data_IF_546493023712
#
_entry.id   IF_546493023712
#
_cell.length_a   1.000
_cell.length_b   1.000
_cell.length_c   1.000
_cell.angle_alpha   90.00
_cell.angle_beta   90.00
_cell.angle_gamma   90.00
#
_symmetry.space_group_name_H-M   'P 1'
#
loop_
_entity.id
_entity.type
_entity.pdbx_description
1 polymer ?
#
# COMPACT_ATOMS: atom_id res chain seq x y z
N UNK A 1 -4.65 14.75 -14.94
CA UNK A 1 -3.23 14.17 -14.43
C UNK A 1 -3.45 15.03 -13.00
N UNK A 2 -3.42 14.41 -11.82
CA UNK A 2 -2.47 15.53 -10.99
C UNK A 2 -0.82 14.24 -10.34
N UNK A 3 -0.30 14.35 -10.48
CA UNK A 3 1.33 14.15 -10.30
C UNK A 3 2.17 14.71 -9.01
N UNK A 4 2.20 13.62 -8.03
CA UNK A 4 3.16 13.36 -6.96
C UNK A 4 4.39 13.29 -6.97
N UNK A 5 5.56 14.16 -7.00
CA UNK A 5 6.75 13.57 -7.17
C UNK A 5 7.80 14.55 -6.17
N UNK A 6 9.06 13.94 -5.50
CA UNK A 6 10.19 14.02 -5.25
C UNK A 6 11.01 15.09 -6.02
N UNK A 7 11.39 14.78 -7.25
CA UNK A 7 11.97 15.05 -8.47
C UNK A 7 10.92 15.70 -9.79
N UNK A 8 11.75 15.77 -10.77
CA UNK A 8 10.90 16.80 -11.97
C UNK A 8 11.16 15.58 -12.88
N UNK A 9 10.72 14.24 -12.78
CA UNK A 9 10.92 12.84 -13.64
C UNK A 9 9.69 13.07 -14.36
N UNK A 10 9.62 12.75 -15.86
CA UNK A 10 8.80 13.12 -16.12
C UNK A 10 7.87 14.45 -16.39
N UNK A 11 8.02 15.59 -15.80
CA UNK A 11 7.51 17.03 -16.16
C UNK A 11 7.10 17.33 -17.42
N UNK A 12 8.44 17.48 -18.22
CA UNK A 12 8.36 17.70 -18.96
C UNK A 12 7.52 17.44 -20.28
N UNK A 13 7.57 16.13 -20.26
CA UNK A 13 7.11 15.24 -21.25
C UNK A 13 5.63 15.44 -20.54
N UNK A 14 5.21 15.26 -19.86
CA UNK A 14 3.56 15.63 -19.06
C UNK A 14 3.30 17.15 -19.22
N UNK A 15 3.93 18.01 -19.27
CA UNK A 15 3.69 19.16 -19.83
C UNK A 15 3.67 19.61 -20.85
N UNK A 16 4.59 18.77 -22.02
CA UNK A 16 4.11 19.35 -23.33
C UNK A 16 3.17 17.95 -23.49
N UNK A 17 2.53 16.91 -23.33
CA UNK A 17 1.29 16.46 -23.82
C UNK A 17 -0.12 17.13 -23.01
N UNK A 18 0.12 18.02 -22.11
CA UNK A 18 -0.87 19.09 -21.69
C UNK A 18 -1.06 20.33 -22.70
N UNK A 19 -0.42 20.32 -23.28
CA UNK A 19 0.35 21.42 -24.04
C UNK A 19 -0.50 21.22 -25.90
N UNK A 20 -0.52 19.86 -25.87
CA UNK A 20 -0.81 19.34 -27.47
C UNK A 20 -2.34 18.56 -27.53
N UNK A 21 -2.97 18.51 -26.20
CA UNK A 21 -4.14 17.60 -25.70
C UNK A 21 -4.95 18.67 -24.80
N UNK A 22 -5.72 19.67 -25.40
CA UNK A 22 -6.82 20.38 -24.29
C UNK A 22 -7.50 19.63 -23.66
N UNK A 23 -8.15 18.35 -24.15
CA UNK A 23 -8.23 17.68 -22.53
C UNK A 23 -8.06 16.70 -21.75
N UNK A 24 -6.74 17.18 -21.51
CA UNK A 24 -5.19 16.61 -20.82
C UNK A 24 -4.86 17.42 -19.84
N UNK A 25 -5.97 17.85 -18.82
CA UNK A 25 -5.07 18.63 -18.08
C UNK A 25 -4.12 17.70 -16.99
N UNK A 26 -2.94 18.87 -16.74
CA UNK A 26 -1.73 18.21 -15.60
C UNK A 26 -1.58 19.38 -14.65
N UNK A 27 -1.43 18.59 -13.85
CA UNK A 27 -1.01 19.62 -12.69
C UNK A 27 0.33 18.49 -11.68
N UNK A 28 1.19 19.35 -11.62
CA UNK A 28 2.23 19.04 -10.66
C UNK A 28 2.96 19.44 -9.62
N UNK A 29 3.03 18.74 -8.70
CA UNK A 29 3.28 19.06 -7.16
C UNK A 29 4.48 18.19 -7.11
N UNK A 30 5.60 18.71 -6.47
CA UNK A 30 7.13 18.24 -6.01
C UNK A 30 6.51 18.75 -4.67
N UNK A 31 6.42 17.32 -3.89
CA UNK A 31 6.20 17.03 -2.64
C UNK A 31 7.61 17.84 -2.07
N UNK A 32 8.15 17.62 -2.39
CA UNK A 32 9.99 18.16 -1.47
C UNK A 32 9.78 20.23 -1.43
N UNK A 33 9.67 20.95 -2.39
CA UNK A 33 9.27 22.08 -2.86
C UNK A 33 8.01 22.29 -1.92
N UNK A 34 7.09 22.25 -2.40
CA UNK A 34 5.63 22.55 -2.25
C UNK A 34 4.96 22.14 -0.33
N UNK A 35 6.12 21.06 -0.36
CA UNK A 35 5.29 20.06 1.03
C UNK A 35 3.52 19.76 1.15
N UNK A 36 3.27 19.72 -0.30
CA UNK A 36 1.82 19.36 -0.40
C UNK A 36 1.60 18.16 -0.69
N UNK A 37 0.76 17.45 0.17
CA UNK A 37 0.39 16.20 -0.16
C UNK A 37 -1.10 16.38 -0.90
N UNK A 38 -1.91 14.62 -1.12
CA UNK A 38 -3.38 15.06 -1.55
C UNK A 38 -4.10 15.24 -0.03
N UNK A 39 -4.96 15.63 -0.03
CA UNK A 39 -5.73 16.00 0.79
C UNK A 39 -7.69 16.50 0.27
N UNK A 40 -8.36 16.75 0.82
CA UNK A 40 -9.80 16.85 0.16
C UNK A 40 -9.66 18.01 -0.17
N UNK A 41 -9.40 19.20 0.20
CA UNK A 41 -9.21 20.55 -0.66
C UNK A 41 -8.28 20.29 -2.03
N UNK A 42 -7.34 20.02 -1.82
CA UNK A 42 -6.87 19.95 -3.00
C UNK A 42 -6.86 19.33 -4.13
N UNK A 43 -7.89 17.91 -3.60
CA UNK A 43 -8.94 17.09 -4.51
C UNK A 43 -9.74 18.48 -5.48
N UNK A 44 -10.81 18.59 -4.67
CA UNK A 44 -11.49 19.62 -5.18
C UNK A 44 -10.85 20.95 -5.68
N UNK A 45 -9.82 21.20 -5.42
CA UNK A 45 -9.31 22.69 -6.27
C UNK A 45 -9.06 21.64 -7.93
N UNK A 46 -8.30 21.09 -7.70
CA UNK A 46 -7.65 20.39 -9.15
C UNK A 46 -8.10 19.57 -9.72
N UNK A 47 -9.06 18.87 -9.07
CA UNK A 47 -10.22 18.08 -9.95
C UNK A 47 -12.07 18.75 -9.48
N UNK A 48 -12.78 19.60 -9.84
CA UNK A 48 -14.10 19.75 -9.00
C UNK A 48 -14.96 18.78 -9.39
N UNK A 49 -14.67 18.09 -10.14
CA UNK A 49 -15.63 16.82 -10.78
C UNK A 49 -15.40 15.97 -10.60
N UNK A 50 -14.24 15.20 -9.19
CA UNK A 50 -13.74 13.95 -8.88
C UNK A 50 -14.77 13.27 -8.40
N UNK A 51 -16.20 13.50 -7.87
CA UNK A 51 -17.20 13.10 -7.62
C UNK A 51 -18.08 12.40 -8.22
N UNK A 52 -17.94 13.19 -9.54
CA UNK A 52 -18.69 12.25 -11.08
C UNK A 52 -17.40 11.28 -12.23
N UNK A 53 -16.24 11.28 -11.57
CA UNK A 53 -15.48 10.73 -12.15
C UNK A 53 -14.66 9.51 -11.98
N UNK A 54 -14.49 8.87 -12.33
CA UNK A 54 -13.72 7.27 -12.29
C UNK A 54 -11.88 7.99 -12.11
N UNK A 55 -11.33 7.94 -10.72
CA UNK A 55 -10.55 8.09 -10.25
C UNK A 55 -9.33 6.64 -10.33
N UNK A 56 -8.12 6.62 -10.71
CA UNK A 56 -7.27 5.83 -10.43
C UNK A 56 -5.88 6.42 -10.30
N UNK A 57 -5.62 5.74 -8.89
CA UNK A 57 -4.70 6.22 -8.12
C UNK A 57 -3.37 5.10 -8.39
N UNK A 58 -2.57 5.65 -8.22
CA UNK A 58 -0.73 4.94 -8.27
C UNK A 58 0.15 5.40 -7.33
N UNK A 59 0.88 4.92 -6.26
CA UNK A 59 1.85 5.95 -5.57
C UNK A 59 2.02 5.41 -4.20
N UNK A 60 2.81 6.29 -3.43
CA UNK A 60 3.29 6.13 -2.05
C UNK A 60 2.08 5.63 -1.12
N UNK A 61 2.39 4.81 -0.17
CA UNK A 61 1.83 4.57 0.61
C UNK A 61 0.76 5.00 1.79
N UNK A 62 1.33 6.07 1.98
CA UNK A 62 0.65 7.34 2.91
C UNK A 62 -0.46 8.32 1.37
N UNK A 63 -0.13 8.43 0.35
CA UNK A 63 -1.13 8.79 -0.36
C UNK A 63 -2.33 7.75 -0.47
N UNK A 64 -1.98 6.56 -1.04
CA UNK A 64 -3.14 5.57 -1.21
C UNK A 64 -4.26 5.69 0.08
N UNK A 65 -3.46 5.63 1.07
CA UNK A 65 -4.21 5.76 2.52
C UNK A 65 -4.85 6.79 2.85
N UNK A 66 -4.60 8.17 2.08
CA UNK A 66 -5.47 9.39 2.39
C UNK A 66 -6.48 9.40 1.03
N UNK A 67 -6.10 8.78 0.05
CA UNK A 67 -7.47 9.06 -1.12
C UNK A 67 -8.44 7.67 -0.34
N UNK A 68 -8.15 6.78 0.06
CA UNK A 68 -9.02 5.78 0.65
C UNK A 68 -9.80 6.40 1.69
N UNK A 69 -9.35 7.46 2.26
CA UNK A 69 -9.93 7.96 3.73
C UNK A 69 -10.95 8.90 3.08
N UNK A 70 -10.35 9.61 2.05
CA UNK A 70 -11.39 11.10 1.18
C UNK A 70 -12.60 10.59 0.90
N UNK A 71 -12.78 9.06 0.07
CA UNK A 71 -13.77 8.44 -0.89
C UNK A 71 -14.38 7.93 -0.19
N UNK A 72 -13.90 7.07 0.94
CA UNK A 72 -14.46 6.60 2.37
C UNK A 72 -15.65 7.70 2.90
N UNK A 73 -14.87 8.54 2.85
CA UNK A 73 -16.03 9.66 3.79
C UNK A 73 -17.09 10.40 3.15
N UNK A 74 -16.95 10.45 1.88
CA UNK A 74 -17.77 10.83 0.71
C UNK A 74 -18.84 9.97 0.22
N UNK A 75 -18.08 8.55 0.73
CA UNK A 75 -18.89 7.41 -0.08
C UNK A 75 -18.87 7.06 -1.71
N UNK A 76 -17.86 7.22 -1.61
CA UNK A 76 -17.28 7.22 -3.41
C UNK A 76 -16.29 6.26 -3.30
N UNK A 77 -16.46 5.00 -2.36
CA UNK A 77 -15.21 4.30 -2.62
C UNK A 77 -15.24 3.28 -4.34
N UNK A 78 -16.38 3.64 -4.61
CA UNK A 78 -16.62 2.94 -6.10
C UNK A 78 -15.90 3.30 -7.11
N UNK A 79 -15.69 4.48 -7.03
CA UNK A 79 -14.95 5.32 -8.55
C UNK A 79 -13.61 5.53 -7.43
N UNK A 80 -12.82 4.91 -6.57
CA UNK A 80 -11.41 4.97 -6.52
C UNK A 80 -11.25 3.71 -7.00
N UNK A 81 -10.35 3.59 -8.18
CA UNK A 81 -9.93 2.31 -8.32
C UNK A 81 -7.95 2.71 -7.96
N UNK A 82 -7.44 1.79 -7.62
CA UNK A 82 -6.13 1.49 -6.96
C UNK A 82 -5.55 0.75 -7.76
N UNK A 83 -4.20 1.01 -8.00
CA UNK A 83 -3.08 0.24 -8.67
C UNK A 83 -1.74 0.30 -7.09
N UNK A 84 -1.54 -0.83 -6.95
CA UNK A 84 -0.25 -0.96 -5.78
C UNK A 84 0.87 -1.45 -6.13
N UNK A 85 2.24 -0.88 -5.85
CA UNK A 85 3.59 -1.30 -6.42
C UNK A 85 3.54 -2.59 -4.45
N UNK A 86 4.61 -3.71 -5.30
CA UNK A 86 4.99 -3.82 -3.86
C UNK A 86 5.62 -3.28 -2.86
N UNK A 87 5.71 -3.60 -1.25
CA UNK A 87 6.23 -2.86 -0.62
C UNK A 87 7.35 -3.91 -0.22
N UNK A 88 8.75 -3.53 -0.45
CA UNK A 88 9.85 -4.44 -0.17
C UNK A 88 10.02 -4.33 1.59
N UNK A 89 9.95 -5.67 1.74
CA UNK A 89 10.73 -5.77 3.48
C UNK A 89 12.09 -5.76 3.40
N UNK A 90 12.36 -5.35 5.02
CA UNK A 90 13.84 -4.93 5.59
C UNK A 90 14.50 -6.07 5.30
N UNK A 91 15.37 -5.84 4.14
CA UNK A 91 16.55 -6.75 3.98
C UNK A 91 17.30 -6.77 4.29
N UNK A 92 17.46 -5.92 5.79
CA UNK A 92 19.03 -6.41 6.40
C UNK A 92 18.24 -7.37 7.74
N UNK A 93 17.02 -7.52 7.63
CA UNK A 93 16.71 -8.32 8.62
C UNK A 93 16.88 -9.96 8.02
N UNK A 94 17.22 -11.09 9.36
CA UNK A 94 17.22 -12.16 8.84
C UNK A 94 16.12 -13.27 8.69
N UNK A 95 15.95 -13.88 7.81
CA UNK A 95 14.91 -15.11 7.54
C UNK A 95 14.23 -15.51 8.65
N UNK A 96 13.71 -15.87 8.73
CA UNK A 96 12.94 -16.78 9.89
C UNK A 96 11.37 -17.55 9.55
N UNK A 97 11.79 -18.77 10.06
CA UNK A 97 10.75 -19.58 9.96
C UNK A 97 9.32 -19.00 10.11
N UNK A 98 8.17 -19.85 9.49
CA UNK A 98 7.18 -19.67 9.41
C UNK A 98 6.57 -20.86 9.39
N UNK A 99 4.99 -20.80 10.04
CA UNK A 99 4.25 -22.35 10.00
C UNK A 99 3.09 -21.68 10.16
N UNK A 100 1.94 -21.94 8.75
CA UNK A 100 0.92 -21.97 8.54
C UNK A 100 0.26 -22.80 9.33
N UNK A 101 -0.10 -23.22 10.74
CA UNK A 101 -0.95 -24.26 11.30
C UNK A 101 -2.01 -24.79 10.75
N UNK A 102 -3.31 -24.08 10.02
CA UNK A 102 -3.78 -24.81 9.51
C UNK A 102 -3.75 -25.82 7.78
N UNK A 103 -2.90 -25.44 7.25
CA UNK A 103 -1.80 -26.00 6.26
C UNK A 103 -0.64 -26.80 6.47
N UNK A 104 -0.32 -26.80 7.87
CA UNK A 104 0.67 -27.39 8.07
C UNK A 104 1.46 -27.38 7.74
N UNK A 105 1.94 -26.24 6.55
CA UNK A 105 2.94 -25.95 5.66
C UNK A 105 4.14 -24.84 6.43
N UNK A 106 5.10 -25.27 6.26
CA UNK A 106 6.75 -24.27 7.21
C UNK A 106 7.37 -23.93 5.67
N UNK A 107 7.60 -22.75 5.92
CA UNK A 107 8.93 -21.90 4.84
C UNK A 107 10.06 -20.95 5.94
N UNK A 108 10.32 -20.50 4.96
CA UNK A 108 11.46 -19.55 5.48
C UNK A 108 10.94 -18.31 4.68
N UNK A 109 10.79 -17.11 5.71
CA UNK A 109 10.48 -16.30 5.37
C UNK A 109 11.35 -14.78 5.66
N UNK A 110 11.39 -14.45 3.68
CA UNK A 110 12.71 -13.63 3.46
C UNK A 110 12.09 -11.83 3.84
N UNK A 111 10.77 -11.65 3.26
CA UNK A 111 10.42 -10.47 3.07
C UNK A 111 8.99 -11.01 3.76
N UNK A 112 7.69 -9.86 3.01
CA UNK A 112 6.53 -9.62 3.94
C UNK A 112 5.87 -11.27 3.89
N UNK A 113 4.75 -11.37 4.98
CA UNK A 113 4.60 -12.65 5.48
C UNK A 113 3.56 -13.21 4.09
N UNK A 114 2.90 -12.54 3.61
CA UNK A 114 1.97 -12.46 2.14
C UNK A 114 2.74 -13.51 1.11
N UNK A 115 3.99 -12.45 0.83
CA UNK A 115 5.00 -12.83 -0.46
C UNK A 115 5.56 -14.61 -0.03
N UNK A 116 6.46 -14.42 0.95
CA UNK A 116 6.97 -15.70 1.48
C UNK A 116 5.65 -16.70 1.52
N UNK A 117 4.74 -16.46 1.69
CA UNK A 117 3.78 -18.03 1.97
C UNK A 117 3.45 -18.09 0.30
N UNK A 118 3.27 -17.15 -0.42
CA UNK A 118 2.65 -17.21 -1.62
C UNK A 118 3.92 -18.31 -2.63
N UNK A 119 4.92 -17.51 -2.38
CA UNK A 119 6.32 -18.15 -2.68
C UNK A 119 6.72 -19.94 -2.35
N UNK A 120 6.20 -20.29 -0.88
CA UNK A 120 6.11 -21.70 -0.22
C UNK A 120 5.07 -22.45 -0.92
N UNK A 121 3.84 -21.78 -2.09
CA UNK A 121 2.79 -22.50 -2.94
C UNK A 121 1.72 -21.98 -1.60
N UNK A 122 1.59 -21.72 -0.96
CA UNK A 122 0.46 -21.28 -0.65
C UNK A 122 -0.46 -19.70 -0.86
N UNK A 123 -1.87 -20.34 -0.92
CA UNK A 123 -2.54 -19.13 -1.33
C UNK A 123 -3.56 -18.42 -0.46
N UNK A 124 -3.17 -17.91 0.49
CA UNK A 124 -3.56 -16.78 1.32
C UNK A 124 -4.15 -15.74 0.73
N UNK A 125 -5.92 -15.58 1.18
CA UNK A 125 -6.51 -14.57 0.76
C UNK A 125 -5.95 -12.89 0.49
N UNK A 126 -5.74 -12.46 -0.30
CA UNK A 126 -5.71 -11.38 -0.23
C UNK A 126 -5.99 -9.99 -1.51
N UNK A 127 -6.08 -8.94 -1.33
CA UNK A 127 -6.61 -7.95 -1.86
C UNK A 127 -5.61 -6.22 -2.40
N UNK A 128 -5.76 -5.73 -1.55
CA UNK A 128 -4.75 -4.40 -1.69
C UNK A 128 -3.27 -4.88 -2.01
N UNK A 129 -2.86 -5.57 -0.58
CA UNK A 129 -1.05 -6.05 -0.71
C UNK A 129 -1.21 -4.77 0.25
N UNK A 130 -1.05 -3.89 0.75
CA UNK A 130 -1.02 -2.69 0.74
C UNK A 130 -1.08 -2.14 2.27
N UNK A 131 -2.13 -3.15 3.20
CA UNK A 131 -2.27 -3.37 4.48
C UNK A 131 -3.43 -2.71 4.75
N UNK A 132 -4.41 -1.75 3.77
CA UNK A 132 -5.27 -1.17 3.83
C UNK A 132 -6.82 -1.90 3.74
N UNK A 133 -7.06 -2.67 3.00
CA UNK A 133 -8.29 -3.62 2.58
C UNK A 133 -8.65 -4.90 3.96
N UNK A 134 -7.76 -4.99 4.27
CA UNK A 134 -7.86 -5.94 5.79
C UNK A 134 -8.26 -7.48 4.81
N UNK A 135 -8.46 -7.74 3.86
CA UNK A 135 -8.59 -9.10 3.47
C UNK A 135 -7.54 -10.15 3.47
N UNK A 136 -6.13 -9.74 3.85
CA UNK A 136 -5.26 -11.07 4.34
C UNK A 136 -4.63 -11.03 5.80
N UNK A 137 -6.14 -10.52 6.41
CA UNK A 137 -5.94 -9.81 8.03
C UNK A 137 -5.78 -11.42 8.07
N UNK A 138 -4.99 -12.12 9.44
CA UNK A 138 -4.89 -13.17 10.26
C UNK A 138 -4.33 -13.68 11.70
N UNK A 139 -4.55 -14.61 12.45
CA UNK A 139 -4.14 -14.62 13.31
C UNK A 139 -2.82 -15.04 13.78
N UNK A 140 -2.44 -13.87 14.11
CA UNK A 140 -0.23 -14.66 14.57
C UNK A 140 -0.68 -15.08 16.10
N UNK A 141 -0.42 -16.67 15.95
CA UNK A 141 -0.43 -17.34 17.21
C UNK A 141 0.48 -17.05 18.10
N UNK A 142 2.10 -17.16 17.63
CA UNK A 142 3.12 -16.42 18.62
C UNK A 142 4.49 -16.20 17.77
N UNK A 143 5.25 -15.86 18.07
CA UNK A 143 6.28 -15.05 17.38
C UNK A 143 6.08 -13.61 17.09
N UNK A 144 7.29 -12.94 16.52
CA UNK A 144 6.92 -11.40 16.65
C UNK A 144 7.41 -11.10 14.94
N UNK A 145 6.56 -10.01 15.06
CA UNK A 145 6.90 -9.51 13.20
C UNK A 145 6.81 -7.82 13.97
N UNK A 146 7.26 -7.31 12.56
CA UNK A 146 7.38 -5.66 12.52
C UNK A 146 6.96 -5.35 11.14
N UNK A 147 5.61 -4.30 11.56
CA UNK A 147 5.03 -3.67 10.41
C UNK A 147 5.59 -3.18 9.71
N UNK A 148 5.94 -3.42 7.88
CA UNK A 148 7.12 -2.57 7.37
C UNK A 148 6.69 -1.50 6.86
N UNK A 149 5.28 -0.67 7.04
CA UNK A 149 5.67 0.52 7.14
C UNK A 149 5.52 1.89 7.98
N UNK A 150 4.95 1.03 9.23
CA UNK A 150 5.39 1.88 10.31
C UNK A 150 6.74 1.68 11.43
N UNK A 151 6.46 0.53 11.09
CA UNK A 151 8.33 0.08 11.70
C UNK A 151 8.32 -0.68 13.51
N UNK A 152 6.62 -0.68 13.47
CA UNK A 152 6.05 -1.12 14.50
C UNK A 152 6.57 -2.95 15.08
N UNK A 153 6.43 -3.20 15.97
CA UNK A 153 7.00 -4.75 16.47
C UNK A 153 6.03 -4.87 17.35
N UNK A 154 5.35 -5.86 17.02
CA UNK A 154 4.10 -6.68 17.20
C UNK A 154 4.89 -8.57 18.08
N UNK A 155 5.08 -7.97 19.27
CA UNK A 155 5.42 -8.79 20.35
C UNK A 155 4.11 -10.06 20.76
N UNK A 156 3.49 -9.79 20.87
CA UNK A 156 1.90 -10.48 21.16
C UNK A 156 1.69 -11.50 20.73
N UNK A 157 0.81 -12.68 21.19
CA UNK A 157 0.17 -13.48 20.86
C UNK A 157 -1.37 -13.68 20.73
N UNK A 158 -1.57 -14.69 19.68
CA UNK A 158 -2.78 -14.62 19.52
C UNK A 158 -3.45 -13.16 18.94
N UNK A 159 -2.73 -12.34 18.57
CA UNK A 159 -2.63 -10.94 17.61
C UNK A 159 -2.83 -11.34 15.98
N UNK A 160 -3.97 -9.75 15.86
CA UNK A 160 -4.35 -9.61 14.47
C UNK A 160 -3.20 -9.30 13.65
N UNK A 161 -2.55 -9.75 12.70
CA UNK A 161 -1.75 -9.14 11.39
C UNK A 161 -2.34 -8.87 10.19
N UNK A 162 -1.70 -8.33 9.25
CA UNK A 162 -1.93 -8.60 7.70
C UNK A 162 -1.17 -8.78 7.29
N UNK A 163 -0.83 -10.00 6.99
CA UNK A 163 0.57 -10.75 5.92
C UNK A 163 1.12 -9.69 4.97
N UNK A 164 0.48 -9.20 4.45
CA UNK A 164 1.24 -8.06 3.04
C UNK A 164 1.68 -7.14 3.51
N UNK A 165 1.92 -6.49 4.75
CA UNK A 165 2.71 -5.82 5.51
C UNK A 165 3.24 -6.28 7.12
N UNK A 166 3.32 -7.38 7.19
CA UNK A 166 3.92 -7.96 8.33
C UNK A 166 5.19 -8.44 7.71
N UNK A 167 6.33 -8.46 8.21
CA UNK A 167 7.81 -9.35 8.22
C UNK A 167 7.92 -10.08 9.57
N UNK A 168 8.52 -11.67 9.49
CA UNK A 168 9.29 -12.03 10.63
C UNK A 168 10.05 -11.49 11.48
N UNK A 169 10.49 -11.42 12.80
CA UNK A 169 11.41 -10.90 12.97
C UNK A 169 11.88 -11.99 14.12
N UNK A 170 11.41 -13.43 14.46
CA UNK A 170 11.33 -14.10 14.92
C UNK A 170 10.73 -15.33 14.31
N UNK A 171 10.51 -17.00 14.79
CA UNK A 171 10.31 -17.81 14.61
C UNK A 171 8.45 -17.34 14.74
N UNK A 172 7.56 -17.58 13.47
CA UNK A 172 6.27 -16.98 13.93
C UNK A 172 5.32 -18.22 13.18
N UNK A 173 4.14 -18.60 13.97
CA UNK A 173 3.05 -19.74 13.84
C UNK A 173 1.97 -18.56 13.55
N UNK A 174 1.03 -19.03 12.54
CA UNK A 174 -0.03 -18.39 11.69
C UNK A 174 -1.40 -19.35 11.73
N UNK A 175 -2.29 -18.83 12.53
CA UNK A 175 -3.71 -19.66 12.00
C UNK A 175 -4.25 -19.54 10.67
#
# INVERSE_FOLDING_TARGET
LIYFTRDDAFHVELMQLAQQHAQFHYHHINTLVQKQHVDLGLLEQLCPDYKNAMTYACGAAGMMQSLNQIYQQQNLTAQLKQEYFQLNADESLPTQPVRFQRSQVEFTADRNLLLSAEQAGLKPTNGCRMGICNTCTCTKISGSTKNIFTGEIDHGSNTQIKLCISQAISPVVIN
#
